data_IF_718068489217
#
_entry.id   IF_718068489217
#
_cell.length_a   1.000
_cell.length_b   1.000
_cell.length_c   1.000
_cell.angle_alpha   90.00
_cell.angle_beta   90.00
_cell.angle_gamma   90.00
#
_symmetry.space_group_name_H-M   'P 1'
#
loop_
_entity.id
_entity.type
_entity.pdbx_description
1 polymer ?
#
# COMPACT_ATOMS: atom_id res chain seq x y z
N UNK A 1 -5.58 14.79 -21.16
CA UNK A 1 -7.18 14.90 -22.54
C UNK A 1 -7.76 16.23 -22.08
N UNK A 2 -7.28 17.34 -22.97
CA UNK A 2 -8.25 18.44 -22.27
C UNK A 2 -9.39 18.11 -22.82
N UNK A 3 -10.70 18.87 -22.17
CA UNK A 3 -11.76 18.93 -22.55
C UNK A 3 -12.87 17.63 -22.69
N UNK A 4 -12.14 16.39 -21.77
CA UNK A 4 -12.74 15.19 -21.71
C UNK A 4 -13.03 15.02 -20.39
N UNK A 5 -12.81 15.55 -19.50
CA UNK A 5 -13.57 15.48 -17.68
C UNK A 5 -13.01 13.90 -17.60
N UNK A 6 -12.12 13.33 -18.38
CA UNK A 6 -10.96 11.93 -18.10
C UNK A 6 -9.90 12.38 -16.88
N UNK A 7 -9.44 12.06 -15.60
CA UNK A 7 -8.60 11.94 -14.75
C UNK A 7 -7.58 10.51 -15.17
N UNK A 8 -6.53 10.24 -15.26
CA UNK A 8 -5.49 9.35 -15.26
C UNK A 8 -4.52 9.55 -13.89
N UNK A 9 -4.40 8.90 -13.29
CA UNK A 9 -3.45 8.82 -12.26
C UNK A 9 -2.72 7.06 -11.71
N UNK A 10 -1.93 7.60 -10.77
CA UNK A 10 -0.86 6.03 -10.14
C UNK A 10 -1.41 5.81 -9.06
N UNK A 11 -1.69 4.55 -8.33
CA UNK A 11 -1.73 4.41 -6.83
C UNK A 11 -0.22 3.31 -7.00
N UNK A 12 0.34 3.81 -5.78
CA UNK A 12 1.69 3.33 -5.57
C UNK A 12 1.54 2.40 -4.13
N UNK A 13 1.16 1.38 -4.00
CA UNK A 13 1.04 0.98 -2.08
C UNK A 13 2.42 0.15 -1.80
N UNK A 14 3.03 0.46 -1.11
CA UNK A 14 3.73 -0.24 -0.01
C UNK A 14 3.87 -1.27 0.03
N UNK A 15 4.31 -1.85 1.38
CA UNK A 15 3.86 -3.63 2.21
C UNK A 15 2.61 -3.85 2.39
N UNK A 16 1.80 -4.84 1.84
CA UNK A 16 0.70 -4.79 1.85
C UNK A 16 0.13 -6.17 2.10
N UNK A 17 -0.67 -6.40 2.97
CA UNK A 17 -0.87 -7.68 3.42
C UNK A 17 -2.11 -8.57 2.62
N UNK A 18 -1.51 -8.54 1.34
CA UNK A 18 -2.22 -9.57 0.41
C UNK A 18 -2.19 -10.82 0.15
N UNK A 19 -3.03 -11.80 -0.39
CA UNK A 19 -2.97 -13.10 -0.51
C UNK A 19 -1.12 -13.28 -1.16
N UNK A 20 -0.49 -12.97 -2.06
CA UNK A 20 0.80 -13.03 -2.71
C UNK A 20 1.50 -12.46 -1.18
N UNK A 21 1.64 -11.83 -0.55
CA UNK A 21 2.23 -11.90 0.98
C UNK A 21 2.11 -12.84 1.76
N UNK A 22 1.07 -13.59 1.87
CA UNK A 22 0.61 -14.49 2.47
C UNK A 22 1.24 -15.98 2.45
N UNK A 23 1.10 -16.20 1.15
CA UNK A 23 1.67 -17.35 0.55
C UNK A 23 3.16 -17.25 0.74
N UNK A 24 3.75 -16.16 0.47
CA UNK A 24 4.98 -15.80 0.77
C UNK A 24 5.52 -16.02 2.12
N UNK A 25 5.10 -16.04 3.10
CA UNK A 25 5.27 -16.28 4.23
C UNK A 25 4.99 -17.30 5.23
N UNK A 26 4.39 -18.46 4.19
CA UNK A 26 3.55 -19.92 4.90
C UNK A 26 4.85 -20.59 5.31
N UNK A 27 6.02 -20.44 4.89
CA UNK A 27 6.74 -21.46 5.49
C UNK A 27 7.33 -21.28 6.64
N UNK A 28 7.63 -19.81 6.66
CA UNK A 28 8.09 -18.71 7.84
C UNK A 28 7.06 -19.16 9.22
N UNK A 29 5.64 -18.58 8.91
CA UNK A 29 4.66 -18.96 9.75
C UNK A 29 4.93 -20.27 10.30
N UNK A 30 4.93 -21.57 9.18
CA UNK A 30 5.17 -22.99 9.67
C UNK A 30 6.37 -23.18 10.79
N UNK A 31 7.39 -22.64 10.42
CA UNK A 31 8.52 -22.87 11.12
C UNK A 31 8.78 -22.19 12.37
N UNK A 32 7.92 -21.03 12.52
CA UNK A 32 8.33 -20.09 13.54
C UNK A 32 6.64 -20.25 14.41
N UNK A 33 5.61 -20.38 13.99
CA UNK A 33 4.46 -20.41 14.61
C UNK A 33 3.63 -19.68 14.87
N UNK A 34 4.19 -18.10 14.67
CA UNK A 34 3.70 -16.37 14.54
C UNK A 34 2.55 -16.29 13.79
N UNK A 35 1.69 -15.67 13.83
CA UNK A 35 1.19 -15.44 13.17
C UNK A 35 1.46 -14.26 11.92
N UNK A 36 0.54 -14.32 10.38
CA UNK A 36 0.90 -13.42 9.49
C UNK A 36 1.27 -12.22 9.31
N UNK A 37 0.31 -11.57 10.72
CA UNK A 37 0.28 -10.40 11.05
C UNK A 37 1.28 -9.80 11.70
N UNK A 38 1.78 -10.91 12.53
CA UNK A 38 3.45 -10.63 13.38
C UNK A 38 4.56 -10.82 12.19
N UNK A 39 4.45 -12.06 11.60
CA UNK A 39 5.60 -12.08 10.20
C UNK A 39 5.76 -10.66 9.12
N UNK A 40 4.12 -10.21 9.00
CA UNK A 40 4.59 -8.62 8.16
C UNK A 40 4.72 -7.37 9.11
N UNK A 41 4.64 -7.51 10.64
CA UNK A 41 4.90 -6.62 11.09
C UNK A 41 6.98 -5.98 11.15
N UNK A 42 7.34 -7.42 11.27
CA UNK A 42 8.85 -8.06 11.53
C UNK A 42 9.47 -7.56 10.10
N UNK A 43 8.62 -8.26 9.31
CA UNK A 43 9.10 -8.05 7.63
C UNK A 43 9.32 -6.57 7.34
N UNK A 44 8.05 -5.51 7.34
CA UNK A 44 8.24 -4.21 7.26
C UNK A 44 9.32 -3.64 8.67
N UNK A 45 9.28 -3.85 9.51
CA UNK A 45 10.47 -2.87 10.92
C UNK A 45 12.12 -3.52 10.28
N UNK A 46 12.20 -4.55 9.80
CA UNK A 46 13.76 -4.72 8.99
C UNK A 46 13.58 -4.65 8.04
N UNK A 47 13.17 -4.72 6.71
CA UNK A 47 13.40 -4.46 5.30
C UNK A 47 12.67 -2.65 5.02
N UNK A 48 12.15 -2.07 5.79
CA UNK A 48 11.52 -0.97 5.45
C UNK A 48 11.03 0.18 6.99
N UNK A 49 12.62 0.12 7.30
CA UNK A 49 12.37 0.42 9.00
C UNK A 49 11.91 2.18 9.20
N UNK A 50 11.88 2.71 7.83
CA UNK A 50 11.34 4.79 7.59
C UNK A 50 9.80 4.09 7.68
N UNK A 51 9.21 3.08 7.87
CA UNK A 51 7.50 3.25 7.37
C UNK A 51 7.01 3.58 8.71
N UNK A 52 6.26 4.39 8.63
CA UNK A 52 5.47 5.99 9.64
C UNK A 52 4.65 4.65 10.23
N UNK A 53 3.98 3.95 9.92
CA UNK A 53 2.54 2.86 10.19
C UNK A 53 3.75 1.88 10.90
N UNK A 54 4.59 1.03 10.60
CA UNK A 54 5.06 0.21 11.29
C UNK A 54 4.47 -1.12 10.86
N UNK A 55 3.82 -0.88 10.01
CA UNK A 55 2.90 -2.40 9.35
C UNK A 55 2.92 -2.31 8.19
N UNK A 56 2.31 -3.84 7.41
CA UNK A 56 1.59 -3.59 6.40
C UNK A 56 0.73 -3.16 6.36
N UNK A 57 0.14 -2.24 5.11
CA UNK A 57 -1.29 -1.42 5.13
C UNK A 57 -2.19 -2.93 4.64
N UNK A 58 -3.52 -2.72 4.84
CA UNK A 58 -4.74 -4.00 4.53
C UNK A 58 -4.63 -3.63 2.95
N UNK A 59 -5.47 -4.66 2.37
CA UNK A 59 -5.78 -4.86 1.13
C UNK A 59 -7.03 -3.48 0.64
N UNK A 60 -7.90 -3.28 2.28
CA UNK A 60 -8.75 -2.20 1.93
C UNK A 60 -7.91 -0.79 2.28
N UNK A 61 -7.18 -0.34 2.75
CA UNK A 61 -6.51 0.65 2.83
C UNK A 61 -6.34 1.01 1.13
N UNK A 62 -5.37 0.18 0.44
CA UNK A 62 -5.29 0.59 -0.34
C UNK A 62 -6.44 0.54 -1.97
N UNK A 63 -7.35 -0.42 -1.57
CA UNK A 63 -8.59 0.12 -2.24
C UNK A 63 -9.15 1.10 -1.62
N UNK A 64 -9.17 1.79 -0.51
CA UNK A 64 -10.24 2.87 -0.07
C UNK A 64 -9.21 4.32 -0.88
N UNK A 65 -7.88 4.38 -1.45
CA UNK A 65 -7.41 5.31 -2.40
C UNK A 65 -7.55 5.25 -3.76
N UNK A 66 -8.06 3.85 -4.63
CA UNK A 66 -8.65 3.60 -5.47
C UNK A 66 -10.41 4.32 -5.82
N UNK A 67 -10.87 3.61 -4.75
CA UNK A 67 -12.73 4.42 -4.24
C UNK A 67 -12.36 5.49 -4.77
N UNK A 68 -11.89 6.31 -3.79
CA UNK A 68 -11.11 7.86 -3.60
C UNK A 68 -10.77 8.06 -5.06
N UNK A 69 -9.94 8.06 -6.10
CA UNK A 69 -9.84 8.34 -7.31
C UNK A 69 -10.59 8.07 -8.42
N UNK A 70 -11.23 7.05 -8.29
CA UNK A 70 -12.58 7.05 -9.28
C UNK A 70 -13.73 7.72 -8.74
N UNK A 71 -13.86 8.38 -7.46
CA UNK A 71 -15.08 9.37 -7.24
C UNK A 71 -14.99 10.45 -7.90
N UNK A 72 -15.81 11.17 -7.90
CA UNK A 72 -16.17 12.86 -8.21
C UNK A 72 -15.66 13.98 -7.18
N UNK A 73 -14.85 13.35 -6.27
CA UNK A 73 -13.96 14.29 -4.91
C UNK A 73 -13.25 14.10 -5.33
N UNK A 74 -12.13 13.39 -6.40
CA UNK A 74 -10.93 13.30 -7.29
C UNK A 74 -10.80 14.34 -8.82
N UNK A 75 -11.98 15.15 -9.09
CA UNK A 75 -11.95 15.69 -10.37
C UNK A 75 -10.92 16.11 -10.48
N UNK A 76 -10.28 16.91 -9.79
CA UNK A 76 -9.40 17.42 -9.85
C UNK A 76 -8.00 16.89 -10.06
N UNK A 77 -7.97 15.53 -9.99
CA UNK A 77 -6.63 14.66 -9.25
C UNK A 77 -6.54 14.39 -10.87
N UNK A 78 -5.41 14.68 -11.55
CA UNK A 78 -4.20 14.03 -12.87
C UNK A 78 -3.38 14.15 -13.13
N UNK A 79 -2.64 13.38 -13.33
CA UNK A 79 -1.01 13.05 -13.62
C UNK A 79 -0.26 12.85 -12.37
N UNK A 80 -1.01 12.51 -11.33
CA UNK A 80 -0.40 12.37 -10.26
C UNK A 80 -0.20 10.68 -9.51
N UNK A 81 0.87 10.90 -9.01
CA UNK A 81 1.58 9.46 -8.22
C UNK A 81 1.41 9.31 -7.07
N UNK A 82 -0.14 8.55 -6.46
CA UNK A 82 -0.65 8.93 -4.81
C UNK A 82 -0.13 7.36 -4.35
N UNK A 83 0.48 7.58 -3.46
CA UNK A 83 1.30 6.61 -2.36
C UNK A 83 0.09 6.43 -1.23
N UNK A 84 0.22 4.76 -1.57
CA UNK A 84 -0.26 3.83 -0.32
C UNK A 84 1.11 3.14 0.36
N UNK A 85 1.61 3.74 1.41
CA UNK A 85 2.95 3.34 1.32
C UNK A 85 3.03 2.89 2.63
N UNK A 86 2.11 3.53 3.69
CA UNK A 86 2.65 4.09 5.14
C UNK A 86 3.28 5.04 5.49
N UNK A 87 4.25 5.62 4.46
CA UNK A 87 5.33 7.04 4.66
C UNK A 87 6.51 6.28 4.70
N UNK A 88 6.83 5.21 3.81
CA UNK A 88 7.88 4.28 3.57
C UNK A 88 9.17 5.39 3.06
N UNK A 89 8.62 5.93 2.17
CA UNK A 89 9.71 6.71 0.89
C UNK A 89 8.91 8.21 2.07
N UNK A 90 10.14 9.17 2.52
CA UNK A 90 10.36 10.17 3.61
C UNK A 90 10.81 11.12 2.78
N UNK A 91 11.01 11.27 1.14
CA UNK A 91 10.94 12.60 0.55
C UNK A 91 9.53 12.75 0.17
N UNK A 92 9.54 14.22 -0.52
CA UNK A 92 8.25 14.62 -1.46
C UNK A 92 8.84 15.13 -2.40
N UNK A 93 8.05 14.12 -3.46
CA UNK A 93 9.00 14.10 -5.08
C UNK A 93 7.53 14.92 -5.91
#
# INVERSE_FOLDING_TARGET
MAGTGVTVNSVLPGPTLSDGFANMMEDEAARTGKSIETLAKEFVMAHRPSSVIQRAATVEEVANMVVYTCSKQASATSGAALRVDGGVIDDIV
#
